data_IF_764649608353
#
_entry.id   IF_764649608353
#
_cell.length_a   1.000
_cell.length_b   1.000
_cell.length_c   1.000
_cell.angle_alpha   90.00
_cell.angle_beta   90.00
_cell.angle_gamma   90.00
#
_symmetry.space_group_name_H-M   'P 1'
#
loop_
_entity.id
_entity.type
_entity.pdbx_description
1 polymer ?
#
# COMPACT_ATOMS: atom_id res chain seq x y z
N UNK A 1 -8.97 12.90 -11.65
CA UNK A 1 -9.89 11.90 -11.16
C UNK A 1 -11.12 12.56 -11.30
N UNK A 2 -11.94 13.11 -10.93
CA UNK A 2 -13.29 14.01 -11.44
C UNK A 2 -13.29 14.34 -12.98
N UNK A 3 -12.22 14.43 -13.57
CA UNK A 3 -12.52 14.47 -15.31
C UNK A 3 -12.40 13.04 -16.04
N UNK A 4 -12.26 12.44 -15.30
CA UNK A 4 -11.97 10.76 -15.86
C UNK A 4 -13.72 10.32 -15.77
N UNK A 5 -14.19 9.66 -16.90
CA UNK A 5 -15.33 8.87 -17.16
C UNK A 5 -15.68 8.28 -16.07
N UNK A 6 -17.22 8.08 -15.93
CA UNK A 6 -17.85 7.29 -14.54
C UNK A 6 -17.64 7.65 -13.30
N UNK A 7 -16.49 9.34 -13.05
CA UNK A 7 -16.56 9.65 -11.57
C UNK A 7 -17.74 9.65 -11.40
N UNK A 8 -17.81 8.89 -10.00
CA UNK A 8 -19.05 9.90 -8.80
C UNK A 8 -18.46 10.66 -7.67
N UNK A 9 -17.21 10.06 -6.96
CA UNK A 9 -16.76 10.97 -5.78
C UNK A 9 -15.52 10.80 -5.50
N UNK A 10 -14.40 11.26 -4.89
CA UNK A 10 -13.26 10.24 -4.18
C UNK A 10 -13.58 9.60 -3.19
N UNK A 11 -12.78 8.42 -3.32
CA UNK A 11 -13.73 7.13 -2.42
C UNK A 11 -12.74 7.71 -0.88
N UNK A 12 -11.52 8.61 -0.96
CA UNK A 12 -11.63 9.06 0.71
C UNK A 12 -10.75 10.34 0.59
N UNK A 13 -10.31 11.32 1.58
CA UNK A 13 -9.82 12.83 1.71
C UNK A 13 -8.39 12.22 1.20
N UNK A 14 -8.21 13.16 0.21
CA UNK A 14 -6.76 13.10 -0.15
C UNK A 14 -5.82 13.19 1.08
N UNK A 15 -4.61 12.44 1.10
CA UNK A 15 -3.35 12.72 1.79
C UNK A 15 -2.15 13.13 1.36
N UNK A 16 -1.87 14.18 1.45
CA UNK A 16 -0.75 15.05 1.15
C UNK A 16 -0.06 14.87 2.38
N UNK A 17 0.76 14.73 3.07
CA UNK A 17 1.61 14.75 4.03
C UNK A 17 3.39 15.01 3.48
N UNK A 18 4.22 15.88 4.02
CA UNK A 18 5.22 15.95 3.86
C UNK A 18 6.04 15.62 4.88
N UNK A 19 7.12 14.84 4.63
CA UNK A 19 8.14 14.85 5.78
C UNK A 19 7.35 13.96 7.33
N UNK A 20 8.07 14.64 7.81
CA UNK A 20 7.06 13.88 9.32
C UNK A 20 5.90 14.39 9.45
N UNK A 21 4.70 14.65 9.26
CA UNK A 21 3.81 14.61 8.49
C UNK A 21 2.93 13.62 8.47
N UNK A 22 3.69 12.98 7.24
CA UNK A 22 3.53 11.10 6.71
C UNK A 22 3.70 10.29 7.69
N UNK A 23 4.61 10.45 8.69
CA UNK A 23 4.01 9.45 10.08
C UNK A 23 2.59 9.54 10.60
N UNK A 24 1.81 10.14 10.03
CA UNK A 24 0.11 10.38 10.50
C UNK A 24 -0.41 9.84 9.46
N UNK A 25 -0.30 8.63 9.44
CA UNK A 25 -1.85 7.80 8.07
C UNK A 25 -2.87 8.24 7.60
N UNK A 26 -3.39 9.39 8.49
CA UNK A 26 -4.58 9.63 8.05
C UNK A 26 -4.16 11.37 7.84
N UNK A 27 -3.02 11.72 7.95
CA UNK A 27 -2.63 13.32 7.88
C UNK A 27 -3.75 14.23 7.06
N UNK A 28 -4.16 15.01 7.40
CA UNK A 28 -4.87 16.36 6.97
C UNK A 28 -4.10 17.19 7.20
N UNK A 29 -3.88 17.68 6.00
CA UNK A 29 -3.38 19.33 6.12
C UNK A 29 -4.65 20.41 6.17
N UNK A 30 -4.45 21.56 6.93
CA UNK A 30 -5.68 22.52 6.98
C UNK A 30 -4.79 24.01 7.11
N UNK A 31 -5.28 25.14 6.79
CA UNK A 31 -4.97 26.58 6.63
C UNK A 31 -3.73 26.57 7.85
N UNK A 32 -4.59 26.60 9.28
CA UNK A 32 -3.28 26.59 9.90
C UNK A 32 -2.21 25.63 10.51
N UNK A 33 -2.66 24.83 10.04
CA UNK A 33 -1.60 23.10 10.44
C UNK A 33 -1.10 22.67 8.65
N UNK A 34 -0.17 23.14 8.47
CA UNK A 34 0.50 22.25 7.19
C UNK A 34 2.13 22.50 6.99
N UNK A 35 2.78 21.72 6.34
CA UNK A 35 4.23 21.64 5.69
C UNK A 35 4.48 22.36 4.48
N UNK A 36 5.23 23.78 4.60
CA UNK A 36 5.91 23.62 3.00
C UNK A 36 6.60 22.82 2.28
N UNK A 37 6.17 22.45 1.43
CA UNK A 37 6.94 21.97 0.53
C UNK A 37 8.49 22.59 0.60
N UNK A 38 9.75 21.39 0.39
CA UNK A 38 11.05 21.71 0.10
C UNK A 38 11.42 20.97 -0.72
N UNK A 39 12.72 21.36 -1.08
CA UNK A 39 13.57 20.33 -1.99
C UNK A 39 14.26 19.10 -1.57
N UNK A 40 13.95 18.38 -0.44
CA UNK A 40 14.47 17.63 0.19
C UNK A 40 13.29 16.36 0.99
N UNK A 41 13.63 15.28 1.24
CA UNK A 41 12.61 14.36 1.93
C UNK A 41 11.95 14.07 0.85
N UNK A 42 10.56 13.36 1.27
CA UNK A 42 9.54 12.95 0.62
C UNK A 42 8.03 13.58 0.82
N UNK A 43 7.51 13.35 -0.21
CA UNK A 43 6.13 13.80 0.03
C UNK A 43 5.21 12.29 -0.20
N UNK A 44 4.51 11.59 0.65
CA UNK A 44 3.37 10.93 0.84
C UNK A 44 2.21 11.55 0.06
N UNK A 45 1.57 10.93 -0.65
CA UNK A 45 0.29 11.18 -1.31
C UNK A 45 -0.29 9.97 -1.56
N UNK A 46 -1.90 9.92 -1.34
CA UNK A 46 -2.55 8.76 -0.98
C UNK A 46 -4.11 9.82 -1.50
N UNK A 47 -4.34 8.44 -2.36
CA UNK A 47 -5.95 9.25 -3.21
C UNK A 47 -6.37 8.04 -3.83
N UNK A 48 -7.73 8.24 -3.88
CA UNK A 48 -8.30 7.44 -4.36
C UNK A 48 -10.35 8.10 -5.09
N UNK A 49 -10.72 7.53 -6.18
CA UNK A 49 -11.61 7.97 -6.41
C UNK A 49 -12.99 6.44 -6.86
N UNK A 50 -13.83 6.42 -6.68
CA UNK A 50 -14.75 5.50 -6.86
C UNK A 50 -15.69 6.02 -8.14
N UNK A 51 -15.60 5.00 -9.20
CA UNK A 51 -16.14 5.15 -10.41
C UNK A 51 -17.66 4.17 -10.59
N UNK A 52 -18.24 4.33 -11.33
CA UNK A 52 -19.06 3.30 -11.60
C UNK A 52 -18.98 1.70 -12.01
N UNK A 53 -17.45 1.58 -12.36
CA UNK A 53 -16.95 0.67 -12.58
C UNK A 53 -15.56 0.01 -11.58
N UNK A 54 -15.50 0.59 -10.78
CA UNK A 54 -14.78 0.19 -9.52
C UNK A 54 -14.33 1.58 -8.89
N UNK A 55 -13.71 0.98 -7.23
CA UNK A 55 -13.13 2.54 -6.20
C UNK A 55 -11.84 1.49 -6.90
N UNK A 56 -11.04 3.00 -6.30
CA UNK A 56 -9.38 3.07 -6.50
C UNK A 56 -8.93 3.57 -5.20
N UNK A 57 -7.98 3.10 -5.04
CA UNK A 57 -6.86 3.43 -3.58
C UNK A 57 -5.40 3.07 -4.15
N UNK A 58 -4.71 4.37 -4.06
CA UNK A 58 -3.18 4.09 -4.44
C UNK A 58 -2.28 5.46 -3.47
N UNK A 59 -1.34 4.82 -2.70
CA UNK A 59 -0.28 5.64 -2.08
C UNK A 59 1.29 6.09 -2.83
N UNK A 60 1.77 6.90 -3.34
CA UNK A 60 2.80 6.79 -3.88
C UNK A 60 3.80 7.81 -2.92
N UNK A 61 4.97 7.70 -2.15
CA UNK A 61 5.88 8.19 -1.57
C UNK A 61 6.96 8.96 -3.11
N UNK A 62 7.45 10.30 -3.13
CA UNK A 62 7.94 11.01 -4.00
C UNK A 62 9.09 11.62 -3.47
N UNK A 63 10.03 11.92 -3.26
CA UNK A 63 11.33 12.32 -3.53
C UNK A 63 11.84 13.59 -4.09
N UNK A 64 11.63 14.90 -3.01
CA UNK A 64 11.23 15.81 -3.66
C UNK A 64 12.71 16.76 -3.62
N UNK A 65 14.01 15.68 -3.57
CA UNK A 65 15.32 16.14 -3.15
C UNK A 65 16.25 15.41 -2.70
N UNK A 66 16.95 16.14 -1.70
CA UNK A 66 18.13 15.17 -1.22
C UNK A 66 17.57 14.75 -0.06
N UNK A 67 17.60 13.38 0.03
CA UNK A 67 17.19 12.14 0.66
C UNK A 67 18.51 11.63 2.17
N UNK A 68 18.25 11.91 3.35
CA UNK A 68 18.91 10.88 4.56
C UNK A 68 19.49 9.85 4.08
N UNK A 69 20.31 8.94 4.61
CA UNK A 69 20.60 7.42 4.55
C UNK A 69 19.19 6.67 5.06
N UNK A 70 19.02 6.97 6.10
CA UNK A 70 18.11 6.36 6.98
C UNK A 70 16.60 6.57 5.79
N UNK A 71 16.24 7.45 5.16
CA UNK A 71 15.09 7.86 4.45
C UNK A 71 14.76 7.14 3.00
N UNK A 72 16.29 6.64 2.43
CA UNK A 72 16.74 5.92 1.61
C UNK A 72 16.15 4.37 1.74
N UNK A 73 16.91 4.11 3.05
CA UNK A 73 16.86 3.03 3.89
C UNK A 73 15.38 2.06 3.88
N UNK A 74 14.39 3.26 4.52
CA UNK A 74 13.32 2.82 4.77
C UNK A 74 12.65 2.92 3.91
N UNK A 75 12.73 3.64 2.57
CA UNK A 75 11.90 3.54 1.40
C UNK A 75 12.05 1.94 0.52
N UNK A 76 13.59 1.52 0.77
CA UNK A 76 14.22 0.63 -0.18
C UNK A 76 13.19 -0.73 0.54
N UNK A 77 13.36 -0.52 1.94
CA UNK A 77 12.75 -1.89 2.59
C UNK A 77 11.16 -1.71 2.49
N UNK A 78 10.76 -0.73 2.31
CA UNK A 78 9.34 -0.73 2.66
C UNK A 78 8.96 -1.26 0.26
N UNK A 79 9.42 -0.74 -0.30
CA UNK A 79 9.43 -1.32 -1.66
C UNK A 79 9.82 -2.75 -1.46
N UNK A 80 10.92 -3.31 -0.70
CA UNK A 80 10.89 -4.76 -0.29
C UNK A 80 9.70 -5.12 -0.26
N UNK A 81 9.20 -5.15 1.35
CA UNK A 81 7.42 -5.47 1.47
C UNK A 81 6.70 -5.28 0.31
N UNK A 82 6.40 -4.73 -0.36
CA UNK A 82 5.22 -4.44 -1.22
C UNK A 82 6.08 -5.35 -2.61
N UNK A 83 6.70 -5.49 -2.80
CA UNK A 83 7.61 -6.23 -3.62
C UNK A 83 7.27 -7.72 -3.52
N UNK A 84 7.62 -8.19 -2.40
CA UNK A 84 7.15 -9.50 -1.59
C UNK A 84 5.91 -9.92 -1.92
N UNK A 85 4.60 -9.60 -1.14
CA UNK A 85 3.81 -9.52 -1.17
C UNK A 85 3.08 -9.87 -2.70
N UNK A 86 3.36 -8.56 -3.19
CA UNK A 86 2.72 -8.58 -4.90
C UNK A 86 3.21 -9.48 -5.63
N UNK A 87 4.89 -10.04 -5.48
CA UNK A 87 4.96 -11.61 -5.80
C UNK A 87 4.45 -13.11 -5.35
N UNK A 88 3.87 -12.78 -4.59
CA UNK A 88 3.87 -13.94 -3.41
C UNK A 88 2.62 -15.05 -4.59
N UNK A 89 3.47 -16.17 -4.20
CA UNK A 89 2.46 -17.71 -4.87
C UNK A 89 2.26 -18.25 -3.42
N UNK A 90 0.94 -18.63 -2.91
CA UNK A 90 0.95 -19.36 -2.00
C UNK A 90 -0.63 -20.10 -2.25
N UNK A 91 -0.75 -21.67 -1.17
CA UNK A 91 -1.83 -22.78 -1.71
C UNK A 91 -3.25 -21.93 -1.02
N UNK A 92 -4.16 -22.63 -1.72
CA UNK A 92 -5.40 -22.03 -1.67
C UNK A 92 -6.07 -21.77 -0.07
N UNK A 93 -5.77 -22.10 0.94
CA UNK A 93 -6.04 -22.25 2.04
C UNK A 93 -4.75 -21.09 3.23
N UNK A 94 -4.40 -20.53 2.60
CA UNK A 94 -3.70 -19.38 3.24
C UNK A 94 -5.01 -18.53 3.23
N UNK A 95 -4.85 -17.51 4.35
CA UNK A 95 -5.37 -16.53 5.10
C UNK A 95 -4.82 -15.08 4.87
N UNK A 96 -5.74 -14.18 5.40
CA UNK A 96 -4.57 -12.76 5.29
C UNK A 96 -3.47 -12.85 6.37
N UNK A 97 -3.17 -13.28 7.33
CA UNK A 97 -2.67 -13.38 8.39
C UNK A 97 -1.07 -14.26 7.95
N UNK A 98 -1.68 -15.22 7.23
CA UNK A 98 -0.24 -15.97 6.77
C UNK A 98 0.49 -14.84 5.95
N UNK A 99 -0.22 -14.33 4.46
CA UNK A 99 0.04 -13.56 3.56
C UNK A 99 0.91 -12.24 4.19
N UNK A 100 -0.01 -11.69 5.12
CA UNK A 100 0.76 -10.19 6.08
C UNK A 100 1.86 -10.12 6.54
N UNK A 101 2.34 -11.98 7.28
CA UNK A 101 3.78 -12.05 7.27
C UNK A 101 4.29 -12.33 6.02
N UNK A 102 4.64 -12.38 5.04
CA UNK A 102 5.56 -12.47 3.85
C UNK A 102 6.07 -10.80 3.62
N UNK A 103 4.82 -9.82 3.66
CA UNK A 103 4.57 -8.56 3.62
C UNK A 103 5.54 -7.65 4.28
N UNK A 104 5.57 -8.55 5.69
CA UNK A 104 6.27 -7.79 6.94
C UNK A 104 8.07 -8.09 7.17
N UNK A 105 7.74 -9.76 7.06
CA UNK A 105 9.29 -10.01 6.71
C UNK A 105 10.37 -9.49 6.11
N UNK A 106 10.62 -8.15 5.50
CA UNK A 106 11.98 -7.44 4.85
C UNK A 106 11.91 -6.43 6.43
N UNK A 107 11.10 -5.74 6.65
CA UNK A 107 11.38 -5.02 7.52
C UNK A 107 11.18 -5.59 8.91
N UNK A 108 11.02 -7.13 9.18
CA UNK A 108 11.89 -7.91 10.24
C UNK A 108 12.58 -8.10 10.68
N UNK A 109 13.67 -7.95 9.18
CA UNK A 109 15.40 -8.39 9.63
C UNK A 109 15.78 -7.01 9.90
N UNK A 110 15.24 -6.19 10.31
CA UNK A 110 15.63 -4.89 10.57
C UNK A 110 15.69 -4.42 11.62
N UNK A 111 14.35 -5.02 12.20
CA UNK A 111 13.70 -4.90 13.62
C UNK A 111 12.89 -3.91 14.04
N UNK A 112 11.94 -3.49 12.64
CA UNK A 112 11.57 -2.50 12.52
C UNK A 112 10.02 -2.99 12.04
N UNK A 113 8.85 -2.62 12.42
CA UNK A 113 7.24 -2.58 12.17
C UNK A 113 6.54 -1.76 12.07
N UNK A 114 4.94 -1.94 10.82
CA UNK A 114 4.28 -0.70 11.19
C UNK A 114 2.78 -1.52 11.71
N UNK A 115 2.13 -0.57 12.48
CA UNK A 115 1.29 -0.78 13.17
C UNK A 115 -0.41 -0.61 12.83
N UNK A 116 -0.43 -0.78 11.72
CA UNK A 116 -1.36 -0.65 10.45
C UNK A 116 -1.33 -2.25 9.89
N UNK A 117 -2.37 -2.66 9.11
CA UNK A 117 -2.28 -3.65 8.06
C UNK A 117 -1.49 -3.46 6.94
N UNK A 118 -1.44 -4.77 6.36
CA UNK A 118 -0.45 -4.45 4.96
C UNK A 118 -1.69 -4.04 4.08
N UNK A 119 -2.99 -4.38 4.30
CA UNK A 119 -4.13 -3.87 3.23
C UNK A 119 -5.27 -4.23 3.60
N UNK A 120 -6.43 -3.60 2.73
CA UNK A 120 -7.59 -4.32 2.96
C UNK A 120 -8.13 -4.31 1.90
N UNK A 121 -9.44 -4.88 1.73
CA UNK A 121 -10.22 -5.04 0.74
C UNK A 121 -11.32 -3.71 0.16
N UNK A 122 -11.07 -3.55 -1.04
CA UNK A 122 -12.00 -2.44 -1.65
C UNK A 122 -13.20 -3.14 -2.88
N UNK A 123 -14.51 -1.95 -1.88
CA UNK A 123 -15.69 -2.29 -2.49
C UNK A 123 -15.24 -2.10 -4.27
N UNK A 124 -16.75 -2.27 -5.11
CA UNK A 124 -16.51 -2.54 -6.26
C UNK A 124 -16.86 -0.82 -6.67
N UNK A 125 -18.40 -0.99 -5.82
CA UNK A 125 -19.00 0.64 -5.82
C UNK A 125 -19.22 1.16 -4.36
N UNK A 126 -18.44 1.72 -4.03
CA UNK A 126 -18.75 1.87 -2.32
C UNK A 126 -17.69 2.25 -1.54
N UNK A 127 -17.68 1.95 -0.25
CA UNK A 127 -16.39 2.19 0.93
C UNK A 127 -15.04 1.52 0.08
N UNK A 128 -13.93 2.65 -0.07
CA UNK A 128 -12.72 2.25 0.09
C UNK A 128 -12.16 0.99 0.97
N UNK A 129 -12.27 0.81 1.97
CA UNK A 129 -12.26 -0.23 3.00
C UNK A 129 -13.31 -0.61 3.17
N UNK A 130 -13.46 -2.25 2.52
CA UNK A 130 -14.81 -3.16 2.65
C UNK A 130 -14.03 -4.53 3.32
N UNK A 131 -15.05 -5.30 4.20
CA UNK A 131 -14.34 -6.74 4.32
C UNK A 131 -14.91 -7.82 3.18
N UNK A 132 -14.54 -8.91 3.39
CA UNK A 132 -14.12 -9.73 4.93
C UNK A 132 -12.27 -9.81 4.90
N UNK A 133 -12.12 -10.00 3.77
CA UNK A 133 -10.56 -10.43 3.55
C UNK A 133 -9.74 -9.01 3.94
N UNK A 134 -8.11 -8.54 4.56
CA UNK A 134 -7.61 -8.39 4.60
C UNK A 134 -6.17 -8.97 4.82
N UNK A 135 -5.37 -7.90 4.34
CA UNK A 135 -3.89 -8.52 4.91
C UNK A 135 -3.50 -8.07 5.81
N UNK A 136 -3.44 -8.85 7.29
CA UNK A 136 -3.26 -7.92 8.52
C UNK A 136 -3.18 -9.35 10.07
N UNK A 137 -2.34 -8.82 10.38
CA UNK A 137 -2.35 -10.20 11.57
C UNK A 137 -3.33 -10.62 12.57
N UNK A 138 -4.40 -10.32 11.97
CA UNK A 138 -5.96 -10.84 12.43
C UNK A 138 -6.71 -11.67 11.58
N UNK A 139 -6.51 -11.11 10.22
CA UNK A 139 -7.74 -11.22 9.05
C UNK A 139 -7.13 -13.36 9.01
N UNK A 140 -8.49 -14.24 9.29
CA UNK A 140 -8.34 -15.34 8.83
C UNK A 140 -9.17 -15.38 7.80
N UNK A 141 -9.88 -14.97 6.72
CA UNK A 141 -10.62 -14.65 5.30
C UNK A 141 -9.44 -15.47 4.19
N UNK A 142 -10.06 -16.39 3.83
CA UNK A 142 -8.94 -17.23 3.11
C UNK A 142 -9.44 -16.64 1.83
N UNK A 143 -8.07 -16.34 0.76
CA UNK A 143 -8.44 -15.40 -0.47
C UNK A 143 -9.43 -16.43 -1.64
N UNK A 144 -9.77 -15.77 -2.31
CA UNK A 144 -10.61 -16.47 -3.33
C UNK A 144 -10.13 -15.53 -4.76
N UNK A 145 -9.78 -16.12 -5.55
CA UNK A 145 -9.97 -15.90 -7.04
C UNK A 145 -10.76 -14.72 -7.51
N UNK A 146 -10.79 -13.50 -7.68
CA UNK A 146 -11.35 -12.35 -8.35
C UNK A 146 -11.32 -11.38 -6.71
N UNK A 147 -10.56 -11.10 -5.78
CA UNK A 147 -11.01 -10.56 -4.45
C UNK A 147 -9.40 -9.78 -4.86
N UNK A 148 -10.12 -8.33 -4.64
CA UNK A 148 -9.56 -7.43 -4.81
C UNK A 148 -8.81 -6.91 -3.19
N UNK A 149 -7.82 -6.54 -3.21
CA UNK A 149 -6.54 -6.02 -2.09
C UNK A 149 -6.00 -4.86 -2.22
N UNK A 150 -5.46 -3.94 -1.24
CA UNK A 150 -4.28 -3.46 -1.24
C UNK A 150 -3.49 -3.83 -0.56
N UNK A 151 -1.85 -3.39 -1.50
CA UNK A 151 -0.79 -3.97 -0.74
C UNK A 151 -0.18 -2.73 -0.73
N UNK A 152 -0.16 -2.42 0.70
CA UNK A 152 0.42 -0.82 1.28
C UNK A 152 0.94 -0.75 2.49
N UNK A 153 2.21 -1.62 2.29
CA UNK A 153 3.21 -1.47 3.54
C UNK A 153 3.94 -0.39 3.39
N UNK A 154 3.97 0.17 5.02
CA UNK A 154 4.76 1.20 4.77
C UNK A 154 6.06 1.49 6.37
N UNK A 155 6.90 2.63 6.56
CA UNK A 155 7.56 3.27 7.83
C UNK A 155 6.83 4.26 8.28
N UNK A 156 6.78 4.54 8.90
CA UNK A 156 6.30 5.82 9.80
C UNK A 156 6.96 6.27 11.16
N UNK A 157 7.92 6.72 11.07
CA UNK A 157 8.54 6.86 12.20
C UNK A 157 8.19 8.75 12.96
N UNK A 158 7.86 8.80 13.88
CA UNK A 158 6.93 9.95 14.26
C UNK A 158 7.98 11.40 14.37
N UNK A 159 7.42 12.80 13.86
CA UNK A 159 7.96 13.50 13.35
C UNK A 159 9.64 13.32 12.40
N UNK A 160 9.87 12.48 12.27
CA UNK A 160 11.00 12.02 10.98
C UNK A 160 9.95 12.03 9.51
N UNK A 161 9.53 10.68 9.15
CA UNK A 161 9.24 10.41 7.93
C UNK A 161 7.91 9.09 8.18
N UNK A 162 7.53 9.39 7.16
CA UNK A 162 6.40 8.50 6.64
C UNK A 162 6.56 8.01 5.16
N UNK A 163 6.50 6.88 4.94
CA UNK A 163 6.55 6.07 3.92
C UNK A 163 5.54 4.84 3.54
N UNK A 164 4.70 5.73 2.17
CA UNK A 164 4.01 4.18 1.75
C UNK A 164 4.21 4.09 0.52
N UNK A 165 4.14 2.67 -0.20
CA UNK A 165 3.63 2.55 -1.23
C UNK A 165 2.98 1.17 -1.51
N UNK A 166 1.81 1.60 -2.53
CA UNK A 166 0.43 1.25 -2.63
C UNK A 166 0.27 0.91 -3.89
N UNK A 167 -0.53 -0.45 -3.84
CA UNK A 167 -0.94 -0.48 -5.45
C UNK A 167 -2.48 -1.73 -5.07
N UNK A 168 -3.28 -1.31 -5.64
CA UNK A 168 -4.60 -2.89 -5.60
C UNK A 168 -3.78 -3.82 -6.41
N UNK A 169 -4.47 -5.11 -5.64
CA UNK A 169 -3.81 -6.24 -6.35
C UNK A 169 -5.00 -7.37 -6.92
N UNK A 170 -5.26 -8.13 -7.02
CA UNK A 170 -6.11 -8.95 -7.85
C UNK A 170 -5.67 -10.43 -7.25
N UNK A 171 -6.37 -11.24 -6.63
CA UNK A 171 -6.07 -12.36 -6.18
C UNK A 171 -6.52 -13.12 -8.01
N UNK A 172 -5.67 -14.44 -8.36
CA UNK A 172 -5.98 -15.28 -9.11
C UNK A 172 -5.17 -16.68 -8.99
N UNK A 173 -6.03 -17.48 -9.56
CA UNK A 173 -5.48 -18.44 -9.83
C UNK A 173 -4.32 -19.27 -10.68
N UNK A 174 -3.58 -19.50 -9.99
CA UNK A 174 -2.21 -19.57 -10.62
C UNK A 174 -1.55 -20.76 -11.42
N UNK A 175 -2.30 -21.95 -10.76
CA UNK A 175 -1.61 -23.50 -11.30
C UNK A 175 -2.37 -24.29 -9.84
N UNK A 176 -2.35 -25.55 -10.53
CA UNK A 176 -2.90 -26.79 -9.57
C UNK A 176 -1.54 -28.06 -10.25
N UNK A 177 -1.49 -28.60 -9.31
CA UNK A 177 -0.58 -30.08 -9.51
C UNK A 177 -0.62 -30.50 -8.14
N UNK A 178 0.40 -31.64 -7.73
CA UNK A 178 -0.25 -32.56 -6.89
C UNK A 178 0.25 -32.20 -5.35
N UNK A 179 0.84 -30.82 -5.80
CA UNK A 179 0.95 -30.21 -3.65
C UNK A 179 -0.52 -29.32 -3.83
N UNK A 180 -1.46 -28.51 -4.39
CA UNK A 180 -2.13 -28.50 -4.21
C UNK A 180 -2.61 -27.44 -5.54
N UNK A 181 -4.02 -26.33 -5.06
CA UNK A 181 -4.25 -25.20 -5.89
C UNK A 181 -3.29 -24.16 -5.34
N UNK A 182 -2.69 -24.00 -6.22
CA UNK A 182 -2.07 -22.41 -5.51
C UNK A 182 -2.64 -20.93 -6.45
N UNK A 183 -2.80 -19.97 -5.88
CA UNK A 183 -3.21 -18.64 -6.02
C UNK A 183 -2.02 -17.66 -6.31
N UNK A 184 -1.97 -16.49 -6.90
CA UNK A 184 -0.56 -15.35 -6.93
C UNK A 184 -1.79 -14.21 -6.89
N UNK A 185 -1.15 -12.93 -6.88
CA UNK A 185 -1.83 -11.48 -7.39
C UNK A 185 -1.35 -11.24 -8.90
N UNK A 186 -2.10 -10.20 -8.68
CA UNK A 186 -1.48 -9.43 -10.29
C UNK A 186 -1.86 -7.94 -9.91
N UNK A 187 -0.65 -7.39 -10.28
CA UNK A 187 -1.37 -5.73 -10.18
C UNK A 187 -2.76 -4.82 -11.16
N UNK A 188 -3.60 -4.40 -10.46
CA UNK A 188 -4.62 -3.61 -10.82
C UNK A 188 -3.91 -1.71 -11.38
N UNK A 189 -2.48 -1.43 -10.19
CA UNK A 189 -2.21 -0.17 -10.35
C UNK A 189 -0.79 -0.09 -10.78
N UNK A 190 -1.07 0.71 -12.30
CA UNK A 190 0.25 0.51 -13.16
C UNK A 190 0.92 2.20 -12.82
N UNK A 191 0.55 3.25 -11.54
CA UNK A 191 1.56 3.93 -11.69
C UNK A 191 2.79 3.88 -11.44
N UNK A 192 3.78 4.28 -11.84
CA UNK A 192 4.99 4.34 -11.74
C UNK A 192 5.60 4.11 -10.26
N UNK A 193 6.35 4.01 -9.80
CA UNK A 193 7.01 3.68 -8.59
C UNK A 193 8.32 4.44 -8.66
N UNK A 194 8.99 5.53 -7.92
CA UNK A 194 10.17 5.88 -7.59
C UNK A 194 11.42 5.15 -7.70
N UNK A 195 12.25 5.11 -8.68
CA UNK A 195 13.36 4.34 -8.03
C UNK A 195 14.78 4.61 -7.81
N UNK A 196 15.23 6.33 -7.56
CA UNK A 196 15.46 7.17 -7.46
C UNK A 196 16.17 6.53 -5.85
N UNK A 197 15.41 6.52 -4.89
CA UNK A 197 15.73 6.56 -3.29
C UNK A 197 16.43 4.73 -2.82
N UNK A 198 15.81 4.13 -4.26
CA UNK A 198 16.41 2.79 -3.68
C UNK A 198 17.76 2.29 -3.63
N UNK A 199 18.17 2.22 -2.43
CA UNK A 199 19.60 1.27 -1.91
C UNK A 199 20.15 -0.16 -2.47
N UNK A 200 21.44 -0.10 -2.96
CA UNK A 200 21.63 -1.82 -3.20
C UNK A 200 21.38 -2.54 -1.61
#
# INVERSE_FOLDING_TARGET
RSAQDKFIVESFGTIAAYGGNAAMMHYHATEEDHAKLERKGFLLVDSGATYLDGTTDITRTYPLGELTEDEKLFYTWTLQCHIDIAKAVWLNYCDGHMLDTIAREPLWRHLINYRCGTGHSVSFVGNVHEGPHALNGRNTTVFQPGMIITDEPGVYEAGQVGIRIENELECYHKADNQYGTFLAFRPLTFVPIATSPVVP
#
